data_IF_267712441045
#
_entry.id   IF_267712441045
#
_cell.length_a   1.000
_cell.length_b   1.000
_cell.length_c   1.000
_cell.angle_alpha   90.00
_cell.angle_beta   90.00
_cell.angle_gamma   90.00
#
_symmetry.space_group_name_H-M   'P 1'
#
loop_
_entity.id
_entity.type
_entity.pdbx_description
1 polymer ?
#
# COMPACT_ATOMS: atom_id res chain seq x y z
N UNK A 1 -16.63 5.73 10.58
CA UNK A 1 -16.10 5.57 9.58
C UNK A 1 -16.24 4.43 8.84
N UNK A 2 -16.81 3.38 8.94
CA UNK A 2 -16.14 2.36 8.02
C UNK A 2 -17.99 2.06 6.95
N UNK A 3 -18.83 1.94 7.81
CA UNK A 3 -20.49 2.30 6.89
C UNK A 3 -20.77 3.22 5.88
N UNK A 4 -19.71 4.27 6.13
CA UNK A 4 -19.40 5.50 4.40
C UNK A 4 -17.90 4.95 3.95
N UNK A 5 -17.62 3.99 4.07
CA UNK A 5 -16.15 3.56 3.40
C UNK A 5 -17.09 2.66 2.57
N UNK A 6 -17.40 1.71 3.35
CA UNK A 6 -18.25 0.52 2.79
C UNK A 6 -19.44 1.19 1.61
N UNK A 7 -20.44 2.18 1.69
CA UNK A 7 -20.77 2.84 0.79
C UNK A 7 -20.01 3.14 -0.51
N UNK A 8 -18.96 4.46 -0.08
CA UNK A 8 -18.14 4.49 -0.93
C UNK A 8 -17.68 3.62 -2.34
N UNK A 9 -17.02 2.29 -1.11
CA UNK A 9 -16.19 1.17 -1.61
C UNK A 9 -17.13 -0.03 -2.86
N UNK A 10 -18.94 0.69 -2.99
CA UNK A 10 -19.39 -0.15 -3.21
C UNK A 10 -20.30 0.26 -4.91
N UNK A 11 -19.84 2.05 -4.57
CA UNK A 11 -20.16 2.50 -5.90
C UNK A 11 -19.41 1.98 -7.77
N UNK A 12 -19.96 2.04 -8.41
CA UNK A 12 -19.25 2.24 -9.48
C UNK A 12 -18.45 3.30 -10.44
N UNK A 13 -17.46 4.04 -10.20
CA UNK A 13 -16.93 4.87 -10.62
C UNK A 13 -16.80 5.76 -12.14
N UNK A 14 -16.15 4.00 -12.56
CA UNK A 14 -16.25 3.56 -14.16
C UNK A 14 -14.61 4.09 -13.86
N UNK A 15 -13.83 4.16 -13.26
CA UNK A 15 -12.48 3.94 -12.71
C UNK A 15 -11.99 2.94 -11.52
N UNK A 16 -10.44 2.46 -11.39
CA UNK A 16 -9.90 2.27 -10.52
C UNK A 16 -9.99 2.58 -9.65
N UNK A 17 -10.59 2.28 -8.10
CA UNK A 17 -10.42 2.84 -7.27
C UNK A 17 -9.96 2.17 -5.73
N UNK A 18 -8.68 3.04 -4.83
CA UNK A 18 -7.57 2.11 -4.30
C UNK A 18 -8.13 2.84 -2.74
N UNK A 19 -8.72 1.94 -1.61
CA UNK A 19 -8.88 2.40 -0.66
C UNK A 19 -7.51 2.10 -0.08
N UNK A 20 -6.98 3.52 0.43
CA UNK A 20 -5.81 3.37 1.44
C UNK A 20 -6.51 3.85 3.56
N UNK A 21 -6.41 2.68 4.51
CA UNK A 21 -6.88 3.22 5.74
C UNK A 21 -5.47 3.06 6.40
N UNK A 22 -4.50 4.49 7.09
CA UNK A 22 -3.33 3.70 7.66
C UNK A 22 -3.73 3.58 9.04
N UNK A 23 -2.73 2.48 9.29
CA UNK A 23 -2.58 1.40 10.64
C UNK A 23 -4.28 1.28 11.11
N UNK A 24 -4.48 0.62 10.49
CA UNK A 24 -6.28 0.15 10.06
C UNK A 24 -5.82 -1.48 9.25
N UNK A 25 -5.19 -2.10 9.39
CA UNK A 25 -4.53 -3.53 8.55
C UNK A 25 -6.75 -4.22 9.03
N UNK A 26 -7.07 -4.10 10.14
CA UNK A 26 -8.05 -4.62 10.75
C UNK A 26 -9.32 -4.48 9.55
N UNK A 27 -9.44 -3.27 8.51
CA UNK A 27 -10.31 -2.99 7.91
C UNK A 27 -10.08 -3.82 6.63
N UNK A 28 -9.06 -4.07 5.78
CA UNK A 28 -8.89 -4.92 4.65
C UNK A 28 -9.84 -5.67 4.50
N UNK A 29 -10.43 -7.00 5.45
CA UNK A 29 -11.29 -7.91 4.36
C UNK A 29 -12.87 -7.18 4.42
N UNK A 30 -12.75 -6.13 5.15
CA UNK A 30 -14.31 -5.79 4.20
C UNK A 30 -14.36 -5.17 3.18
N UNK A 31 -13.02 -4.95 2.59
CA UNK A 31 -13.28 -4.61 1.22
C UNK A 31 -13.10 -5.63 0.24
N UNK A 32 -12.78 -6.79 0.57
CA UNK A 32 -12.44 -7.58 -0.57
C UNK A 32 -14.25 -8.03 -1.47
N UNK A 33 -15.15 -7.98 -0.79
CA UNK A 33 -16.70 -7.97 -1.81
C UNK A 33 -16.76 -6.63 -2.51
N UNK A 34 -16.07 -5.63 -2.21
CA UNK A 34 -16.45 -4.43 -2.62
C UNK A 34 -15.80 -3.78 -4.02
N UNK A 35 -16.14 -3.08 -4.63
CA UNK A 35 -15.39 -2.33 -6.15
C UNK A 35 -14.43 -2.34 -6.32
N UNK A 36 -13.88 -1.97 -5.19
CA UNK A 36 -12.54 -1.29 -5.01
C UNK A 36 -11.83 -2.50 -5.83
N UNK A 37 -10.82 -1.98 -6.20
CA UNK A 37 -9.40 -2.40 -7.37
C UNK A 37 -8.42 -2.91 -6.39
N UNK A 38 -8.14 -2.01 -5.41
CA UNK A 38 -7.34 -2.36 -4.25
C UNK A 38 -6.98 -1.69 -3.25
N UNK A 39 -6.45 -1.83 -2.36
CA UNK A 39 -5.91 -0.93 -1.22
C UNK A 39 -4.56 -1.22 -1.00
N UNK A 40 -4.68 0.56 -0.42
CA UNK A 40 -3.36 0.93 0.38
C UNK A 40 -2.74 0.20 1.05
N UNK A 41 -1.62 0.16 1.80
CA UNK A 41 -0.72 -0.85 2.74
C UNK A 41 0.57 -0.23 3.39
N UNK A 42 0.06 0.37 4.47
CA UNK A 42 0.97 0.68 5.43
C UNK A 42 2.02 0.27 6.04
N UNK A 43 3.33 0.77 6.30
CA UNK A 43 4.58 -0.05 6.49
C UNK A 43 4.61 -0.81 7.48
N UNK A 44 3.94 -0.60 8.44
CA UNK A 44 3.18 -1.66 9.61
C UNK A 44 2.65 -3.18 9.13
N UNK A 45 2.50 -3.34 7.81
CA UNK A 45 1.61 -4.36 7.57
C UNK A 45 2.77 -4.95 6.66
N UNK A 46 3.29 -6.69 7.18
CA UNK A 46 4.05 -7.20 5.91
C UNK A 46 3.22 -7.44 5.09
N UNK A 47 4.64 -7.60 3.84
CA UNK A 47 4.06 -8.04 1.99
C UNK A 47 3.31 -8.97 2.26
N UNK A 48 3.65 -9.94 2.81
CA UNK A 48 3.43 -11.39 3.10
C UNK A 48 1.65 -11.09 3.37
N UNK A 49 1.27 -10.50 4.58
CA UNK A 49 -0.05 -10.32 5.48
C UNK A 49 -0.75 -9.58 3.95
N UNK A 50 -0.45 -8.57 3.64
CA UNK A 50 -0.65 -7.53 2.91
C UNK A 50 -1.52 -8.99 1.23
N UNK A 51 -0.93 -9.63 1.17
CA UNK A 51 -1.34 -10.54 0.32
C UNK A 51 -2.53 -11.16 0.69
N UNK A 52 -2.18 -12.10 1.49
CA UNK A 52 -3.24 -12.60 2.24
C UNK A 52 -4.99 -12.11 2.36
N UNK A 53 -4.60 -10.74 2.92
CA UNK A 53 -5.93 -10.07 2.93
C UNK A 53 -6.38 -8.85 1.13
N UNK A 54 -5.49 -9.32 0.41
CA UNK A 54 -5.81 -8.92 -0.97
C UNK A 54 -7.13 -9.92 -1.87
N UNK A 55 -6.30 -11.58 -1.60
CA UNK A 55 -6.33 -12.25 -2.44
C UNK A 55 -6.07 -12.16 -4.27
N UNK A 56 -6.91 -11.36 -4.77
CA UNK A 56 -6.86 -11.35 -6.26
C UNK A 56 -6.65 -9.78 -6.74
N UNK A 57 -7.03 -9.07 -5.46
CA UNK A 57 -7.12 -7.53 -5.59
C UNK A 57 -5.55 -6.70 -5.45
N UNK A 58 -5.61 -5.00 -6.03
CA UNK A 58 -4.18 -4.48 -6.21
C UNK A 58 -3.85 -5.15 -4.17
N UNK A 59 -2.49 -4.65 -4.34
CA UNK A 59 -2.07 -4.15 -2.72
C UNK A 59 -0.96 -2.65 -3.41
N UNK A 60 -1.29 -1.81 -2.83
CA UNK A 60 -0.24 -0.78 -3.20
C UNK A 60 0.34 -0.02 -1.97
N UNK A 61 1.72 0.03 -1.85
CA UNK A 61 2.47 0.00 -1.02
C UNK A 61 3.61 -0.47 -1.26
N UNK A 62 4.71 -0.72 -0.44
CA UNK A 62 3.85 -0.10 1.54
C UNK A 62 5.74 0.18 2.37
N UNK A 63 6.47 1.08 1.11
CA UNK A 63 7.88 1.71 1.72
C UNK A 63 7.68 2.92 3.06
N UNK A 64 8.82 1.87 4.23
CA UNK A 64 8.23 3.74 5.22
C UNK A 64 9.74 4.50 4.67
N UNK A 65 9.02 5.84 4.59
CA UNK A 65 9.47 6.80 3.85
C UNK A 65 10.51 7.55 4.88
N UNK A 66 10.54 7.27 6.31
CA UNK A 66 11.69 6.96 6.95
C UNK A 66 12.98 7.00 6.39
N UNK A 67 13.12 6.15 5.85
CA UNK A 67 14.13 5.00 5.04
C UNK A 67 15.09 5.93 3.82
N UNK A 68 13.92 6.66 3.16
CA UNK A 68 14.73 7.92 2.01
C UNK A 68 15.64 8.23 2.68
N UNK A 69 15.44 8.59 3.87
CA UNK A 69 16.93 9.22 5.06
C UNK A 69 18.13 8.54 4.85
N UNK A 70 18.08 7.48 4.23
CA UNK A 70 19.31 6.37 4.31
C UNK A 70 20.57 7.10 2.99
N UNK A 71 21.41 6.06 3.13
CA UNK A 71 22.49 5.86 2.15
C UNK A 71 21.72 5.35 0.79
N UNK A 72 21.93 5.97 -0.66
CA UNK A 72 21.18 5.58 -1.98
C UNK A 72 21.70 3.72 -1.99
N UNK A 73 22.69 3.71 -1.56
CA UNK A 73 22.81 2.01 -1.68
C UNK A 73 22.02 0.75 -0.71
N UNK A 74 21.76 1.48 0.69
CA UNK A 74 20.38 0.95 1.16
C UNK A 74 19.47 1.47 0.83
N UNK A 75 18.54 1.73 0.38
CA UNK A 75 17.45 2.49 -0.10
C UNK A 75 17.25 1.42 -1.25
N UNK A 76 18.15 1.04 -2.23
CA UNK A 76 18.06 0.52 -3.40
C UNK A 76 17.88 -1.42 -2.92
N UNK A 77 18.69 -1.31 -1.89
CA UNK A 77 18.59 -3.07 -0.67
C UNK A 77 17.12 -3.02 -0.40
N UNK A 78 16.91 -1.97 0.32
CA UNK A 78 15.26 -1.86 0.93
C UNK A 78 14.12 -1.93 0.27
N UNK A 79 14.22 -1.11 -0.95
CA UNK A 79 13.28 -1.29 -1.95
C UNK A 79 13.25 -2.75 -2.82
N UNK A 80 14.32 -3.00 -2.96
CA UNK A 80 14.67 -4.31 -3.58
C UNK A 80 13.73 -5.61 -2.75
N UNK A 81 14.32 -5.88 -1.66
CA UNK A 81 13.44 -6.78 -0.96
C UNK A 81 12.30 -6.69 -0.52
N UNK A 82 11.99 -5.23 -0.44
CA UNK A 82 10.37 -4.94 -0.62
C UNK A 82 9.74 -5.76 -1.81
N UNK A 83 10.05 -5.50 -3.31
CA UNK A 83 9.55 -5.33 -4.15
C UNK A 83 9.52 -7.27 -4.59
N UNK A 84 10.47 -7.97 -3.47
CA UNK A 84 10.79 -9.23 -4.01
C UNK A 84 9.63 -10.16 -2.83
N UNK A 85 9.20 -9.57 -1.83
CA UNK A 85 8.26 -9.52 -0.23
C UNK A 85 6.74 -9.59 -1.09
N UNK A 86 6.73 -8.65 -2.07
CA UNK A 86 5.45 -8.56 -2.43
C UNK A 86 5.26 -9.58 -4.03
N UNK A 87 6.48 -9.85 -4.55
CA UNK A 87 5.97 -10.40 -5.67
C UNK A 87 5.70 -9.76 -6.95
N UNK A 88 5.16 -10.81 -7.90
CA UNK A 88 4.69 -10.32 -9.25
C UNK A 88 3.26 -9.92 -8.97
N UNK A 89 2.66 -9.30 -9.84
CA UNK A 89 1.30 -9.05 -10.31
C UNK A 89 0.47 -8.51 -9.37
N UNK A 90 -0.48 -7.76 -9.42
CA UNK A 90 -1.33 -7.32 -8.83
C UNK A 90 -0.79 -6.20 -7.43
N UNK A 91 0.28 -5.32 -7.77
CA UNK A 91 1.20 -4.47 -6.86
C UNK A 91 1.41 -3.49 -7.79
N UNK A 92 1.24 -2.35 -7.00
CA UNK A 92 1.97 -0.81 -7.44
C UNK A 92 3.25 -0.41 -5.92
N UNK A 93 3.75 -0.03 -6.42
CA UNK A 93 5.05 0.05 -5.44
C UNK A 93 4.59 1.46 -5.43
N UNK A 94 4.73 2.14 -3.59
CA UNK A 94 4.64 3.01 -3.36
C UNK A 94 5.43 2.71 -1.93
N UNK A 95 5.16 4.33 -1.26
CA UNK A 95 5.61 4.37 0.29
C UNK A 95 4.33 4.13 0.76
N UNK A 96 4.96 4.00 1.99
CA UNK A 96 3.23 3.54 3.15
C UNK A 96 2.70 4.77 3.98
N UNK A 97 2.96 5.68 3.59
CA UNK A 97 2.88 7.35 4.03
C UNK A 97 3.39 8.05 2.45
N UNK A 98 3.15 9.29 2.85
CA UNK A 98 3.41 10.73 2.25
C UNK A 98 4.78 10.71 2.82
N UNK A 99 5.93 11.21 1.56
CA UNK A 99 6.91 11.66 2.09
C UNK A 99 7.11 12.67 2.94
N UNK A 100 8.69 12.33 3.96
CA UNK A 100 8.93 13.50 4.74
C UNK A 100 9.34 14.72 4.05
N UNK A 101 9.35 15.98 4.68
CA UNK A 101 9.99 16.85 3.93
C UNK A 101 11.45 17.22 4.11
N UNK A 102 11.89 16.47 4.56
CA UNK A 102 13.36 17.22 4.75
C UNK A 102 13.88 15.65 3.55
N UNK A 103 13.48 14.75 3.20
CA UNK A 103 13.89 13.66 2.45
C UNK A 103 14.86 14.34 1.41
N UNK A 104 16.02 13.88 0.78
CA UNK A 104 16.44 14.89 0.00
C UNK A 104 15.41 14.29 -1.23
N UNK A 105 16.03 15.26 -2.44
CA UNK A 105 15.10 14.50 -3.67
C UNK A 105 15.38 13.60 -4.35
N UNK A 106 16.96 14.07 -4.54
CA UNK A 106 17.87 12.60 -5.40
C UNK A 106 17.45 11.18 -4.41
N UNK A 107 17.07 10.83 -3.15
CA UNK A 107 16.39 9.65 -2.72
C UNK A 107 14.93 9.71 -3.12
N UNK A 108 14.35 10.27 -3.81
CA UNK A 108 12.87 10.01 -3.78
C UNK A 108 12.16 9.05 -5.21
#
# INVERSE_FOLDING_TARGET
ALPHLKRIASEDYGVPLIMFCKDAEWSYPHFADTNVTGFGVGWGCTPEHARQYAGDKIVQGNFDPSKLLMSPDKIEAEATEMLKRFGKGNYVANLGHGILPNVPVENA
#
